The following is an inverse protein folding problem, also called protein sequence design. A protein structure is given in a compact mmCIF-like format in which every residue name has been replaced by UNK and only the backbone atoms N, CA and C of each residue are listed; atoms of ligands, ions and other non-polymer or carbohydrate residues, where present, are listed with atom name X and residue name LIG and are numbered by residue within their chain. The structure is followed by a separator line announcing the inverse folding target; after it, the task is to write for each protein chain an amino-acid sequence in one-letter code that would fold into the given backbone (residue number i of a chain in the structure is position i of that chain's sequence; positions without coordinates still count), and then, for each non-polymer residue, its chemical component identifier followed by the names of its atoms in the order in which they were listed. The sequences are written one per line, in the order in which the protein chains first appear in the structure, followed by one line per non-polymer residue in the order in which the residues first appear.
data_IF_225205687448
#
_entry.id   IF_225205687448
#
_cell.length_a   1.000
_cell.length_b   1.000
_cell.length_c   1.000
_cell.angle_alpha   90.00
_cell.angle_beta   90.00
_cell.angle_gamma   90.00
#
_symmetry.space_group_name_H-M   'P 1'
#
loop_
_entity.id
_entity.type
_entity.pdbx_description
1 polymer ?
#
# COMPACT_ATOMS: atom_id res chain seq x y z
N UNK A 1 11.83 1.39 6.87
CA UNK A 1 11.33 0.00 7.16
C UNK A 1 12.00 -1.04 6.89
N UNK A 2 11.51 -2.11 7.12
CA UNK A 2 12.62 -3.47 6.64
C UNK A 2 12.42 -4.02 5.28
N UNK A 3 11.57 -3.86 4.92
CA UNK A 3 10.61 -4.37 3.14
C UNK A 3 11.03 -3.11 2.23
N UNK A 4 10.49 -1.92 2.80
CA UNK A 4 11.34 -0.90 1.59
C UNK A 4 13.40 -1.39 1.56
N UNK A 5 13.84 -1.48 2.47
CA UNK A 5 15.55 -1.21 2.45
C UNK A 5 15.41 -2.86 1.65
N UNK A 6 14.43 -3.91 1.66
CA UNK A 6 14.86 -5.30 0.54
C UNK A 6 14.49 -4.94 -0.63
N UNK A 7 13.53 -3.96 -0.54
CA UNK A 7 13.15 -3.61 -2.21
C UNK A 7 14.46 -2.38 -2.91
N UNK A 8 14.56 -1.47 -1.59
CA UNK A 8 15.45 -1.02 -2.62
C UNK A 8 16.99 -1.75 -3.12
N UNK A 9 17.21 -2.59 -2.14
CA UNK A 9 18.62 -3.66 -2.41
C UNK A 9 18.45 -4.11 -3.68
N UNK A 10 17.61 -5.00 -3.61
CA UNK A 10 16.89 -5.99 -5.43
C UNK A 10 17.05 -4.82 -6.41
N UNK A 11 16.01 -3.64 -6.09
CA UNK A 11 15.83 -2.23 -7.29
C UNK A 11 17.28 -2.15 -7.34
N UNK A 12 18.09 -2.14 -6.65
CA UNK A 12 19.79 -1.50 -7.15
C UNK A 12 20.51 -2.83 -7.50
N UNK A 13 20.50 -3.75 -7.06
CA UNK A 13 21.20 -4.72 -8.16
C UNK A 13 20.76 -4.71 -9.36
N UNK A 14 19.45 -4.42 -9.32
CA UNK A 14 18.89 -4.94 -10.75
C UNK A 14 19.12 -3.74 -11.96
N UNK A 15 19.59 -2.44 -11.39
CA UNK A 15 19.84 -1.13 -12.00
C UNK A 15 21.14 -1.00 -11.98
N UNK A 16 22.24 -1.94 -11.30
CA UNK A 16 23.31 -1.87 -11.53
C UNK A 16 23.79 -2.68 -12.71
N UNK A 17 22.97 -4.49 -12.77
CA UNK A 17 23.26 -5.31 -13.67
C UNK A 17 22.80 -4.37 -15.11
N UNK A 18 21.87 -4.03 -15.63
CA UNK A 18 21.43 -2.89 -16.82
C UNK A 18 22.43 -2.17 -17.34
N UNK A 19 23.12 -1.03 -16.08
CA UNK A 19 23.74 -0.47 -16.20
C UNK A 19 24.99 -0.60 -16.61
N UNK A 20 25.72 -1.90 -15.96
CA UNK A 20 26.99 -3.10 -16.92
C UNK A 20 26.61 -3.44 -18.12
N UNK A 21 25.71 -4.01 -18.40
CA UNK A 21 24.82 -4.29 -19.89
C UNK A 21 24.87 -3.58 -20.69
N UNK A 22 24.32 -1.98 -20.33
CA UNK A 22 24.59 -0.99 -21.06
C UNK A 22 25.61 -0.64 -21.63
N UNK A 23 26.83 -0.52 -20.54
CA UNK A 23 28.06 0.13 -20.98
C UNK A 23 28.79 -0.98 -22.12
N UNK A 24 28.68 -1.80 -21.80
CA UNK A 24 28.97 -3.36 -22.53
C UNK A 24 28.14 -3.58 -23.84
N UNK A 25 27.41 -3.35 -24.17
CA UNK A 25 26.25 -3.55 -25.03
C UNK A 25 26.87 -4.04 -26.46
N UNK A 26 27.60 -3.69 -27.05
CA UNK A 26 28.55 -4.09 -28.41
C UNK A 26 29.00 -5.71 -28.31
N UNK A 27 29.50 -5.90 -26.48
CA UNK A 27 30.19 -7.06 -26.38
C UNK A 27 29.34 -8.48 -26.44
N UNK A 28 28.19 -7.76 -25.56
CA UNK A 28 27.00 -8.71 -24.88
C UNK A 28 26.59 -8.82 -26.84
N UNK A 29 25.54 -7.92 -27.20
CA UNK A 29 25.30 -8.14 -28.75
C UNK A 29 26.31 -9.02 -29.72
N UNK A 30 27.45 -8.96 -30.21
CA UNK A 30 28.32 -9.53 -30.33
C UNK A 30 28.57 -11.38 -29.87
N UNK A 31 28.35 -11.33 -28.45
CA UNK A 31 28.43 -12.75 -28.14
C UNK A 31 26.78 -13.28 -27.82
N UNK A 32 25.73 -12.55 -28.58
CA UNK A 32 24.46 -12.90 -28.15
C UNK A 32 24.14 -13.22 -26.41
N UNK A 33 24.79 -12.85 -25.70
CA UNK A 33 24.57 -12.58 -24.25
C UNK A 33 23.53 -12.37 -23.56
N UNK A 34 22.66 -11.35 -24.32
CA UNK A 34 21.13 -10.73 -23.97
C UNK A 34 19.90 -11.96 -23.33
N UNK A 35 20.27 -12.65 -23.73
CA UNK A 35 19.85 -13.64 -22.40
C UNK A 35 20.06 -14.21 -21.25
N UNK A 36 21.27 -14.00 -21.42
CA UNK A 36 22.31 -14.41 -20.13
C UNK A 36 21.85 -13.08 -19.03
N UNK A 37 21.24 -11.56 -19.20
CA UNK A 37 21.74 -10.53 -18.73
C UNK A 37 20.16 -11.00 -17.75
N UNK A 38 18.75 -11.34 -19.03
CA UNK A 38 17.30 -10.98 -18.61
C UNK A 38 17.31 -12.84 -17.71
N UNK A 39 18.39 -13.36 -17.80
CA UNK A 39 18.22 -14.43 -16.60
C UNK A 39 18.67 -14.08 -15.52
N UNK A 40 20.24 -13.40 -15.05
CA UNK A 40 20.49 -12.57 -13.56
C UNK A 40 19.60 -11.65 -13.62
N UNK A 41 18.77 -10.90 -14.16
CA UNK A 41 17.60 -10.11 -13.62
C UNK A 41 16.16 -10.41 -12.94
N UNK A 42 16.03 -11.52 -13.83
CA UNK A 42 14.64 -12.24 -13.68
C UNK A 42 14.09 -12.57 -12.02
N UNK A 43 15.40 -13.25 -11.55
CA UNK A 43 14.81 -13.90 -9.63
C UNK A 43 14.85 -12.19 -8.93
N UNK A 44 15.70 -11.25 -9.30
CA UNK A 44 15.91 -10.02 -8.44
C UNK A 44 14.49 -9.28 -8.92
N UNK A 45 13.56 -9.23 -10.24
CA UNK A 45 12.32 -8.71 -10.41
C UNK A 45 11.39 -9.49 -9.72
N UNK A 46 11.60 -10.56 -9.40
CA UNK A 46 10.37 -11.38 -8.65
C UNK A 46 10.35 -11.52 -7.14
N UNK A 47 11.26 -11.48 -6.36
CA UNK A 47 12.03 -10.43 -5.23
C UNK A 47 11.33 -9.24 -5.32
N UNK A 48 11.74 -8.24 -5.84
CA UNK A 48 11.04 -6.85 -6.38
C UNK A 48 9.52 -6.78 -6.26
N UNK A 49 9.35 -7.64 -7.09
CA UNK A 49 7.53 -7.73 -7.20
C UNK A 49 6.81 -8.34 -5.86
N UNK A 50 7.40 -9.01 -4.93
CA UNK A 50 6.88 -9.67 -4.01
C UNK A 50 6.64 -8.46 -3.02
N UNK A 51 7.57 -8.36 -2.64
CA UNK A 51 7.68 -7.08 -1.86
C UNK A 51 6.94 -5.76 -2.22
N UNK A 52 6.70 -5.73 -3.35
CA UNK A 52 5.86 -4.40 -3.74
C UNK A 52 4.58 -4.64 -3.69
N UNK A 53 4.05 -5.95 -3.82
CA UNK A 53 2.67 -6.48 -3.71
C UNK A 53 2.45 -6.35 -2.26
N UNK A 54 3.49 -6.84 -1.20
CA UNK A 54 3.16 -6.68 0.13
C UNK A 54 2.71 -5.25 0.34
N UNK A 55 3.55 -4.01 0.06
CA UNK A 55 3.51 -3.04 0.33
C UNK A 55 2.07 -2.70 -0.43
N UNK A 56 1.74 -2.96 -1.53
CA UNK A 56 0.44 -2.41 -2.23
C UNK A 56 -0.86 -2.76 -1.69
N UNK A 57 -0.72 -4.13 -0.91
CA UNK A 57 -1.50 -4.75 -0.11
C UNK A 57 -1.62 -4.07 1.13
N UNK A 58 -1.05 -3.45 1.93
CA UNK A 58 -0.89 -2.26 2.97
C UNK A 58 -1.91 -0.82 2.40
N UNK A 59 -1.00 -0.79 1.57
CA UNK A 59 -1.42 0.72 0.66
C UNK A 59 -3.30 0.89 0.87
N UNK A 60 -3.67 -0.46 -0.03
CA UNK A 60 -4.95 -0.52 -0.38
C UNK A 60 -5.55 -1.06 1.13
N UNK A 61 -5.00 -1.90 2.05
CA UNK A 61 -6.03 -1.70 2.60
C UNK A 61 -6.15 -0.64 3.80
N UNK A 62 -5.02 0.32 3.69
CA UNK A 62 -5.34 1.27 4.28
C UNK A 62 -6.08 2.79 3.58
N UNK A 63 -6.00 2.45 2.14
CA UNK A 63 -6.89 3.21 1.86
C UNK A 63 -8.45 3.00 2.06
N UNK A 64 -8.91 1.48 1.94
CA UNK A 64 -9.94 0.89 2.41
C UNK A 64 -10.30 1.41 3.27
N UNK A 65 -9.32 1.13 5.08
CA UNK A 65 -9.92 1.94 6.37
C UNK A 65 -10.47 3.11 6.26
N UNK A 66 -9.58 3.57 5.49
CA UNK A 66 -9.70 5.02 5.52
C UNK A 66 -10.68 5.41 4.90
N UNK A 67 -11.32 5.14 3.87
CA UNK A 67 -12.59 5.04 2.63
C UNK A 67 -13.57 4.90 3.78
N UNK A 68 -14.03 3.45 4.93
CA UNK A 68 -14.59 2.95 5.40
C UNK A 68 -14.95 3.58 6.69
N UNK A 69 -13.75 4.22 7.17
CA UNK A 69 -13.53 4.65 8.90
C UNK A 69 -14.79 5.59 9.16
N UNK A 70 -15.38 6.23 8.17
CA UNK A 70 -16.75 7.22 8.28
C UNK A 70 -17.99 6.65 8.28
N UNK A 71 -18.43 5.36 7.81
CA UNK A 71 -18.82 4.11 8.21
C UNK A 71 -18.85 3.48 9.61
N UNK A 72 -18.08 3.39 9.72
CA UNK A 72 -17.81 1.96 10.88
C UNK A 72 -17.96 2.67 11.96
N UNK A 73 -17.23 3.93 12.11
CA UNK A 73 -17.54 4.91 13.14
C UNK A 73 -18.56 4.93 13.79
N UNK A 74 -20.01 5.45 12.95
CA UNK A 74 -21.43 5.48 13.60
C UNK A 74 -21.58 3.66 13.88
N UNK A 75 -21.61 3.03 13.28
CA UNK A 75 -21.72 1.68 13.45
C UNK A 75 -21.31 1.28 14.79
N UNK A 76 -20.31 1.26 15.21
CA UNK A 76 -19.53 0.92 16.56
C UNK A 76 -20.41 1.92 17.48
N UNK A 77 -20.34 3.13 17.14
CA UNK A 77 -21.06 4.08 18.11
C UNK A 77 -22.61 3.45 18.70
N UNK A 78 -23.47 3.03 17.22
CA UNK A 78 -24.71 2.37 17.30
C UNK A 78 -24.76 1.30 18.61
N UNK A 79 -23.76 0.86 17.97
CA UNK A 79 -23.62 -1.34 18.35
C UNK A 79 -23.46 -0.74 20.28
N UNK A 80 -22.24 0.11 20.57
CA UNK A 80 -22.04 0.33 22.21
C UNK A 80 -23.05 1.07 22.72
N UNK A 81 -24.13 1.90 21.95
CA UNK A 81 -25.47 2.31 22.83
C UNK A 81 -26.10 1.42 23.06
N UNK A 82 -26.39 0.17 21.97
CA UNK A 82 -27.40 -0.64 22.65
C UNK A 82 -26.86 -1.87 23.24
N UNK A 83 -25.75 -2.23 23.73
CA UNK A 83 -25.24 -2.71 24.74
C UNK A 83 -25.71 -2.02 25.74
N UNK A 84 -25.35 -1.01 26.04
CA UNK A 84 -25.31 -0.05 26.99
C UNK A 84 -26.98 0.44 27.98
N UNK A 85 -27.76 -0.48 26.75
CA UNK A 85 -29.26 -0.37 27.23
C UNK A 85 -29.73 1.55 27.53
N UNK A 86 -29.04 2.54 26.45
CA UNK A 86 -29.62 3.86 26.47
C UNK A 86 -30.11 4.34 26.10
N UNK A 87 -31.47 4.88 26.10
CA UNK A 87 -32.69 5.02 25.39
C UNK A 87 -31.98 5.81 23.90
N UNK A 88 -31.78 5.10 22.93
CA UNK A 88 -31.50 6.05 21.47
C UNK A 88 -32.48 6.87 20.93
N UNK A 89 -32.78 8.11 21.84
CA UNK A 89 -33.55 9.38 20.59
C UNK A 89 -33.04 9.35 19.72
N UNK A 90 -33.97 9.73 18.59
CA UNK A 90 -33.82 10.21 17.71
C UNK A 90 -32.49 11.60 17.23
N UNK A 91 -32.98 12.59 18.22
CA UNK A 91 -32.10 13.53 18.46
C UNK A 91 -30.50 13.27 18.16
N UNK A 92 -30.04 12.08 19.31
CA UNK A 92 -28.62 11.75 19.37
C UNK A 92 -28.08 10.84 18.43
N UNK A 93 -28.61 10.18 17.85
CA UNK A 93 -28.41 10.19 16.69
C UNK A 93 -27.84 10.76 15.20
N UNK A 94 -28.76 11.45 15.56
CA UNK A 94 -28.23 12.91 14.06
C UNK A 94 -27.47 13.11 14.64
N UNK A 95 -27.46 14.10 15.84
CA UNK A 95 -25.83 14.72 16.15
C UNK A 95 -24.85 14.32 16.42
N UNK A 96 -24.76 12.63 16.60
CA UNK A 96 -23.62 12.06 16.72
C UNK A 96 -22.64 11.68 14.79
N UNK A 97 -24.40 11.37 14.19
CA UNK A 97 -24.09 11.71 12.61
C UNK A 97 -23.48 13.21 12.73
N UNK A 98 -23.73 14.33 12.69
CA UNK A 98 -23.35 15.46 12.13
C UNK A 98 -22.33 15.25 12.82
N UNK A 99 -21.52 15.33 14.29
CA UNK A 99 -19.95 15.50 14.85
C UNK A 99 -19.14 14.26 13.52
N UNK A 100 -19.51 13.65 13.17
CA UNK A 100 -18.39 12.77 12.91
C UNK A 100 -18.41 13.49 11.18
N UNK A 101 -19.54 13.67 10.55
CA UNK A 101 -19.26 14.30 9.39
C UNK A 101 -18.02 15.56 9.92
N UNK A 102 -18.41 16.01 10.27
CA UNK A 102 -18.23 17.42 10.45
C UNK A 102 -16.06 16.93 10.93
N UNK A 103 -15.74 15.68 11.64
CA UNK A 103 -14.68 14.73 11.51
C UNK A 103 -14.15 15.06 10.95
N UNK A 104 -15.13 14.18 9.78
CA UNK A 104 -14.54 13.49 8.21
C UNK A 104 -13.79 14.19 7.26
N UNK A 105 -14.79 15.20 7.78
CA UNK A 105 -13.69 16.34 6.19
C UNK A 105 -12.35 16.59 6.71
N UNK A 106 -11.88 17.22 7.98
CA UNK A 106 -10.16 17.29 8.54
C UNK A 106 -9.51 16.36 7.83
N UNK A 107 -9.96 14.92 8.53
CA UNK A 107 -9.40 13.68 8.66
C UNK A 107 -9.09 13.45 6.78
N UNK A 108 -9.92 13.59 6.11
CA UNK A 108 -9.76 13.17 4.80
C UNK A 108 -8.69 14.39 3.69
N UNK A 109 -8.42 15.75 4.39
CA UNK A 109 -7.98 16.47 3.70
C UNK A 109 -6.49 16.44 3.88
N UNK A 110 -5.56 15.54 4.89
CA UNK A 110 -4.37 15.33 5.35
C UNK A 110 -4.10 13.93 4.97
#
# INVERSE_FOLDING_TARGET
GIATKGMMKYKDIRVQIISEAIINIKSIKMLSWENIVILLSKPNRDLECKYLAQRKYLDAVCVFLWASMPVLVPFATFTTTVLLNIPLTTAKVFTTIALLNMLIFPMNAF
#
